data_IF_937646051539
#
_entry.id   IF_937646051539
#
_cell.length_a   1.000
_cell.length_b   1.000
_cell.length_c   1.000
_cell.angle_alpha   90.00
_cell.angle_beta   90.00
_cell.angle_gamma   90.00
#
_symmetry.space_group_name_H-M   'P 1'
#
loop_
_entity.id
_entity.type
_entity.pdbx_description
1 polymer ?
#
# COMPACT_ATOMS: atom_id res chain seq x y z
N UNK A 1 -3.24 52.91 -20.06
CA UNK A 1 -3.74 51.75 -18.79
C UNK A 1 -4.26 50.80 -19.75
N UNK A 2 -3.91 50.65 -21.03
CA UNK A 2 -3.91 49.20 -21.79
C UNK A 2 -2.70 48.17 -20.70
N UNK A 3 -1.79 48.27 -20.51
CA UNK A 3 -0.45 47.93 -19.95
C UNK A 3 -0.12 47.28 -18.96
N UNK A 4 -1.22 47.97 -18.09
CA UNK A 4 -1.06 47.35 -16.58
C UNK A 4 -2.06 46.36 -16.23
N UNK A 5 -3.58 46.22 -17.16
CA UNK A 5 -4.17 45.18 -17.47
C UNK A 5 -3.51 43.93 -17.77
N UNK A 6 -2.68 43.66 -18.83
CA UNK A 6 -1.84 42.98 -19.39
C UNK A 6 -0.84 41.93 -18.59
N UNK A 7 -0.58 42.67 -17.91
CA UNK A 7 0.49 41.78 -16.71
C UNK A 7 -0.27 41.37 -15.67
N UNK A 8 -1.55 41.53 -15.13
CA UNK A 8 -2.14 41.40 -14.32
C UNK A 8 -3.01 39.98 -14.67
N UNK A 9 -3.50 39.77 -15.72
CA UNK A 9 -3.73 38.65 -16.74
C UNK A 9 -2.67 37.84 -16.72
N UNK A 10 -1.47 37.56 -17.10
CA UNK A 10 -0.37 36.78 -16.88
C UNK A 10 0.32 36.49 -15.77
N UNK A 11 -0.36 37.19 -14.84
CA UNK A 11 0.55 36.93 -13.18
C UNK A 11 -0.80 36.00 -12.95
N UNK A 12 -2.22 36.21 -13.45
CA UNK A 12 -3.46 35.33 -12.80
C UNK A 12 -3.22 33.70 -13.69
N UNK A 13 -2.54 34.05 -15.25
CA UNK A 13 -3.07 32.48 -15.84
C UNK A 13 -1.28 31.84 -15.26
N UNK A 14 -0.09 32.20 -14.57
CA UNK A 14 0.71 31.68 -14.34
C UNK A 14 0.48 31.28 -12.66
N UNK A 15 -0.24 31.82 -11.68
CA UNK A 15 -0.98 31.08 -10.91
C UNK A 15 -1.72 29.99 -11.21
N UNK A 16 -2.86 29.89 -11.90
CA UNK A 16 -3.41 29.25 -12.39
C UNK A 16 -2.71 27.67 -12.59
N UNK A 17 -1.23 27.94 -13.78
CA UNK A 17 -0.47 27.04 -14.39
C UNK A 17 0.09 26.46 -12.96
N UNK A 18 0.55 27.25 -11.93
CA UNK A 18 1.45 26.21 -10.98
C UNK A 18 0.27 26.07 -9.70
N UNK A 19 -1.24 26.10 -9.62
CA UNK A 19 -1.85 25.76 -8.81
C UNK A 19 -2.54 24.65 -9.19
N UNK A 20 -2.79 24.73 -10.59
CA UNK A 20 -3.39 23.22 -11.21
C UNK A 20 -2.51 21.80 -11.83
N UNK A 21 -0.89 22.00 -11.25
CA UNK A 21 0.13 20.74 -11.44
C UNK A 21 -0.18 19.85 -10.49
N UNK A 22 -0.02 20.84 -8.97
CA UNK A 22 -0.43 20.03 -7.81
C UNK A 22 -1.14 19.28 -7.38
N UNK A 23 -1.99 18.82 -7.84
CA UNK A 23 -3.69 17.96 -7.95
C UNK A 23 -3.51 16.19 -8.06
N UNK A 24 -2.18 15.95 -8.71
CA UNK A 24 -3.03 14.77 -9.46
C UNK A 24 -1.43 13.95 -9.64
N UNK A 25 -1.30 13.61 -8.66
CA UNK A 25 -0.74 11.80 -8.29
C UNK A 25 -1.65 11.62 -7.01
N UNK A 26 -2.77 11.32 -7.05
CA UNK A 26 -3.44 10.33 -5.66
C UNK A 26 -2.54 8.94 -5.81
N UNK A 27 -1.69 8.51 -5.13
CA UNK A 27 -0.71 7.38 -5.30
C UNK A 27 -1.97 6.25 -4.87
N UNK A 28 -2.51 5.66 -5.98
CA UNK A 28 -3.32 4.39 -6.83
C UNK A 28 -3.88 3.98 -5.11
N UNK A 29 -4.66 3.59 -4.60
CA UNK A 29 -4.60 2.76 -3.92
C UNK A 29 -4.32 1.33 -3.90
N UNK A 30 -3.82 0.58 -3.06
CA UNK A 30 -3.28 -0.70 -3.20
C UNK A 30 -4.47 -1.80 -3.47
N UNK A 31 -5.58 -1.05 -3.30
CA UNK A 31 -7.09 -2.29 -3.73
C UNK A 31 -7.06 -2.34 -5.13
N UNK A 32 -6.20 -1.53 -6.01
CA UNK A 32 -6.27 -1.40 -7.03
C UNK A 32 -5.20 -2.32 -7.86
N UNK A 33 -4.79 -2.74 -7.05
CA UNK A 33 -3.03 -4.24 -7.64
C UNK A 33 -3.65 -5.30 -6.95
N UNK A 34 -5.01 -5.81 -6.77
CA UNK A 34 -4.95 -7.05 -6.16
C UNK A 34 -4.82 -7.98 -7.14
N UNK A 35 -3.90 -8.97 -6.73
CA UNK A 35 -3.01 -10.01 -7.62
C UNK A 35 -3.85 -11.17 -7.94
N UNK A 36 -4.12 -11.79 -9.10
CA UNK A 36 -5.02 -12.67 -9.69
C UNK A 36 -4.64 -13.94 -9.03
N UNK A 37 -3.69 -14.41 -8.12
CA UNK A 37 -3.41 -15.35 -7.78
C UNK A 37 -2.81 -14.82 -5.87
N UNK A 38 -3.59 -14.93 -5.17
CA UNK A 38 -3.20 -14.58 -3.76
C UNK A 38 -1.94 -15.36 -3.46
N UNK A 39 -1.02 -15.29 -2.43
CA UNK A 39 -0.27 -16.25 -2.07
C UNK A 39 -1.08 -16.54 -0.45
N UNK A 40 -1.47 -18.24 -0.24
CA UNK A 40 -1.08 -18.34 1.18
C UNK A 40 -0.49 -18.16 2.08
N UNK A 41 -0.50 -17.84 3.38
CA UNK A 41 0.56 -17.03 4.27
C UNK A 41 -0.24 -18.54 5.60
N UNK A 42 0.89 -19.04 6.39
CA UNK A 42 0.48 -19.92 7.05
C UNK A 42 1.08 -19.01 8.61
N UNK A 43 -0.26 -19.30 9.74
CA UNK A 43 0.16 -18.52 11.14
C UNK A 43 -0.61 -19.84 11.63
N UNK A 44 0.86 -20.51 12.15
CA UNK A 44 0.92 -21.52 13.54
C UNK A 44 -0.27 -21.05 14.74
N UNK A 45 -0.54 -19.91 15.20
CA UNK A 45 -0.71 -19.64 16.54
C UNK A 45 -2.54 -19.18 15.82
N UNK A 46 -3.25 -19.42 14.46
CA UNK A 46 -4.36 -19.52 14.09
C UNK A 46 -4.83 -20.67 13.29
N UNK A 47 -4.62 -21.61 13.46
CA UNK A 47 -4.60 -22.76 11.96
C UNK A 47 -6.43 -23.31 11.83
N UNK A 48 -7.06 -22.01 12.71
CA UNK A 48 -8.75 -22.17 11.87
C UNK A 48 -8.96 -21.02 10.63
N UNK A 49 -8.05 -19.95 10.81
CA UNK A 49 -8.09 -18.89 9.95
C UNK A 49 -7.13 -19.44 8.57
N UNK A 50 -7.74 -18.78 7.19
CA UNK A 50 -6.89 -18.65 5.93
C UNK A 50 -6.43 -17.19 6.12
N UNK A 51 -4.95 -17.30 6.17
CA UNK A 51 -4.20 -15.73 5.31
C UNK A 51 -3.92 -16.12 3.64
N UNK A 52 -4.23 -14.58 3.14
CA UNK A 52 -3.59 -14.72 1.96
C UNK A 52 -3.09 -13.33 1.57
N UNK A 53 -1.74 -13.13 1.42
CA UNK A 53 -1.65 -11.85 0.67
C UNK A 53 -2.08 -11.76 -0.61
N UNK A 54 -2.77 -10.92 -0.61
CA UNK A 54 -3.83 -10.57 -1.90
C UNK A 54 -3.62 -9.26 -2.59
N UNK A 55 -2.67 -8.44 -2.33
CA UNK A 55 -1.93 -7.53 -3.14
C UNK A 55 -0.44 -7.31 -2.57
N UNK A 56 0.17 -6.59 -3.16
CA UNK A 56 1.89 -5.99 -2.71
C UNK A 56 2.25 -4.80 -3.48
N UNK A 57 2.74 -3.86 -3.21
CA UNK A 57 3.62 -3.21 -4.07
C UNK A 57 5.00 -2.66 -3.74
N UNK A 58 6.00 -2.55 -4.36
CA UNK A 58 6.76 -1.65 -3.61
C UNK A 58 7.03 -0.35 -3.68
N UNK A 59 7.26 0.53 -2.86
CA UNK A 59 6.86 1.87 -2.80
C UNK A 59 8.11 2.67 -2.90
N UNK A 60 8.37 3.75 -2.76
CA UNK A 60 9.71 4.31 -2.81
C UNK A 60 10.85 4.18 -2.03
N UNK A 61 12.12 4.45 -2.36
CA UNK A 61 12.98 4.30 -0.83
C UNK A 61 13.24 2.65 0.16
N UNK A 62 12.60 1.62 -0.82
CA UNK A 62 13.10 -0.24 -0.34
C UNK A 62 12.16 -0.10 1.00
N UNK A 63 10.86 0.37 1.28
CA UNK A 63 9.53 0.07 1.54
C UNK A 63 8.58 -0.67 0.50
N UNK A 64 7.70 -1.56 1.08
CA UNK A 64 6.38 -1.86 0.06
C UNK A 64 5.20 -1.61 1.29
N UNK A 65 4.22 -2.08 0.65
CA UNK A 65 2.67 -1.58 0.86
C UNK A 65 2.13 -3.51 1.01
N UNK A 66 1.67 -3.80 1.58
CA UNK A 66 1.05 -5.43 1.66
C UNK A 66 -0.38 -5.15 2.33
N UNK A 67 -1.40 -6.10 1.73
CA UNK A 67 -2.43 -6.14 1.88
C UNK A 67 -2.85 -7.36 2.00
N UNK A 68 -3.33 -7.89 3.00
CA UNK A 68 -3.31 -9.43 3.44
C UNK A 68 -5.08 -9.42 3.85
N UNK A 69 -5.67 -10.85 3.73
CA UNK A 69 -6.80 -10.74 3.42
C UNK A 69 -6.64 -12.24 4.71
N UNK A 70 -8.01 -12.35 5.88
CA UNK A 70 -7.74 -13.36 6.75
C UNK A 70 -9.57 -13.61 6.30
N UNK A 71 -9.56 -15.17 6.26
CA UNK A 71 -11.11 -15.86 6.83
C UNK A 71 -10.87 -16.69 7.87
N UNK A 72 -11.37 -16.37 8.83
CA UNK A 72 -11.59 -17.42 9.67
C UNK A 72 -12.94 -17.28 10.71
N UNK A 73 -13.14 -18.09 11.25
CA UNK A 73 -14.73 -17.94 11.71
C UNK A 73 -15.88 -17.03 12.43
N UNK A 74 -14.74 -16.18 12.64
CA UNK A 74 -15.39 -14.44 12.59
C UNK A 74 -15.80 -14.02 11.77
N UNK A 75 -15.21 -14.36 10.51
CA UNK A 75 -15.93 -14.03 8.89
C UNK A 75 -14.27 -13.12 8.48
N UNK A 76 -14.18 -12.61 7.55
CA UNK A 76 -13.48 -12.17 6.76
C UNK A 76 -13.11 -10.33 7.12
N UNK A 77 -11.76 -10.65 7.13
CA UNK A 77 -10.87 -9.40 7.28
C UNK A 77 -9.87 -8.74 6.87
N UNK A 78 -9.85 -7.73 6.67
CA UNK A 78 -8.49 -7.35 5.84
C UNK A 78 -7.25 -6.22 6.34
N UNK A 79 -6.19 -6.36 6.22
CA UNK A 79 -5.32 -5.51 6.54
C UNK A 79 -4.35 -5.02 6.18
N UNK A 80 -4.15 -3.95 6.01
CA UNK A 80 -2.56 -2.94 4.98
C UNK A 80 -1.87 -2.53 5.73
N UNK A 81 -0.22 -3.08 5.44
CA UNK A 81 0.85 -2.65 6.56
C UNK A 81 1.81 -1.92 5.15
N UNK A 82 3.11 -1.32 6.19
CA UNK A 82 3.87 -0.78 5.13
C UNK A 82 5.43 -1.55 5.96
N UNK A 83 5.95 -1.86 5.01
CA UNK A 83 7.27 -2.89 5.37
C UNK A 83 8.66 -2.49 5.16
N UNK A 84 8.96 -2.16 5.99
CA UNK A 84 10.36 -1.97 5.86
C UNK A 84 11.24 -3.11 5.08
N UNK A 85 11.65 -2.94 4.01
CA UNK A 85 12.29 -4.33 3.28
C UNK A 85 14.20 -4.26 3.63
N UNK A 86 14.47 -3.56 4.19
CA UNK A 86 15.94 -3.42 5.00
C UNK A 86 15.92 -4.33 6.28
N UNK A 87 14.58 -4.19 7.71
CA UNK A 87 14.82 -4.27 8.50
C UNK A 87 13.75 -5.42 8.81
N UNK A 88 12.80 -5.66 7.47
CA UNK A 88 11.64 -6.56 7.99
C UNK A 88 10.15 -5.87 8.75
N UNK A 89 11.16 -4.72 9.36
CA UNK A 89 9.59 -4.10 10.12
C UNK A 89 8.06 -3.97 9.49
N UNK A 90 6.81 -4.18 10.53
CA UNK A 90 6.08 -3.75 9.58
C UNK A 90 5.47 -2.42 10.15
N UNK A 91 4.85 -1.72 9.67
CA UNK A 91 3.58 -0.88 10.36
C UNK A 91 2.29 -0.97 9.58
N UNK A 92 1.33 -0.82 10.75
CA UNK A 92 -0.17 -0.95 10.35
C UNK A 92 -0.44 0.52 9.41
N UNK A 93 -1.03 0.31 8.07
CA UNK A 93 -1.59 1.69 8.20
C UNK A 93 -3.23 1.68 7.56
N UNK A 94 -3.96 0.48 8.20
CA UNK A 94 -5.10 0.28 7.70
C UNK A 94 -5.51 -1.08 8.20
N UNK A 95 -7.00 -0.91 8.48
CA UNK A 95 -7.81 -2.43 8.95
C UNK A 95 -9.10 -2.40 8.71
N UNK A 96 -9.89 -2.97 8.21
CA UNK A 96 -11.37 -3.67 8.30
C UNK A 96 -11.85 -4.73 7.88
N UNK A 97 -13.06 -5.04 7.60
CA UNK A 97 -13.58 -6.30 7.09
C UNK A 97 -14.21 -5.92 5.27
N UNK A 98 -13.74 -4.68 5.64
CA UNK A 98 -13.94 -4.44 4.08
C UNK A 98 -12.48 -3.58 3.28
N UNK A 99 -12.62 -3.58 2.03
CA UNK A 99 -11.05 -3.28 1.21
C UNK A 99 -11.40 -1.52 1.54
N UNK A 100 -12.43 -1.24 1.65
CA UNK A 100 -12.75 0.43 1.76
C UNK A 100 -12.47 0.88 3.17
N UNK A 101 -12.50 0.34 4.21
CA UNK A 101 -12.35 0.45 5.41
C UNK A 101 -10.64 0.16 5.53
N UNK A 102 -9.75 -0.24 5.04
CA UNK A 102 -8.21 -0.34 4.89
C UNK A 102 -7.48 0.73 4.33
N UNK A 103 -8.79 1.56 3.41
CA UNK A 103 -7.63 3.09 3.23
C UNK A 103 -8.09 3.82 4.03
N UNK A 104 -8.57 4.12 5.02
CA UNK A 104 -8.34 5.13 6.74
C UNK A 104 -6.97 4.60 6.72
N UNK A 105 -6.17 5.71 6.81
CA UNK A 105 -5.05 6.00 7.25
C UNK A 105 -4.80 5.71 8.93
N UNK A 106 -3.63 5.36 9.25
CA UNK A 106 -3.60 4.88 10.90
C UNK A 106 -2.01 5.21 10.89
N UNK A 107 -1.51 6.43 11.03
CA UNK A 107 -0.12 7.45 11.05
C UNK A 107 0.35 7.34 12.11
N UNK A 108 -0.21 6.97 13.14
CA UNK A 108 0.57 7.14 14.46
C UNK A 108 0.92 5.14 14.95
N UNK A 109 0.44 4.71 14.05
CA UNK A 109 0.97 2.90 14.44
C UNK A 109 2.49 3.05 14.20
N UNK A 110 3.16 2.07 15.73
CA UNK A 110 4.91 2.28 15.43
C UNK A 110 5.09 0.80 14.46
N UNK A 111 6.33 0.84 14.14
CA UNK A 111 7.20 -0.23 13.49
C UNK A 111 7.34 -1.23 14.34
N UNK A 112 6.75 -2.49 13.95
CA UNK A 112 7.17 -3.80 15.05
C UNK A 112 8.05 -4.72 14.03
N UNK A 113 8.86 -5.82 15.05
CA UNK A 113 9.52 -7.06 14.52
C UNK A 113 8.33 -7.80 14.54
N UNK A 114 8.66 -8.80 14.09
CA UNK A 114 7.95 -10.14 13.68
C UNK A 114 8.65 -11.34 14.23
N UNK A 115 8.09 -12.73 14.68
CA UNK A 115 9.07 -13.42 15.01
C UNK A 115 9.22 -14.15 13.90
N UNK A 116 10.03 -15.14 13.08
CA UNK A 116 10.14 -15.92 12.19
C UNK A 116 9.12 -16.71 11.96
N UNK A 117 8.31 -16.97 11.01
CA UNK A 117 7.40 -18.18 10.60
C UNK A 117 5.75 -17.44 10.71
N UNK A 118 5.63 -16.33 11.34
CA UNK A 118 4.54 -15.38 11.35
C UNK A 118 4.01 -15.15 10.00
N UNK A 119 2.78 -14.68 9.44
CA UNK A 119 2.07 -13.93 8.56
C UNK A 119 2.50 -12.57 8.44
N UNK A 120 3.24 -11.91 9.39
CA UNK A 120 3.90 -10.91 8.99
C UNK A 120 5.25 -10.82 8.48
N UNK A 121 5.99 -11.57 8.98
CA UNK A 121 7.49 -12.02 8.89
C UNK A 121 7.31 -12.39 7.54
N UNK A 122 6.62 -13.26 7.04
CA UNK A 122 6.25 -14.08 5.47
C UNK A 122 6.07 -13.26 4.52
N UNK A 123 4.79 -12.23 5.08
CA UNK A 123 4.64 -10.78 4.13
C UNK A 123 5.59 -9.78 4.15
N UNK A 124 6.36 -9.65 4.81
CA UNK A 124 7.38 -8.96 4.53
C UNK A 124 8.71 -9.63 3.56
N UNK A 125 8.94 -10.83 3.50
CA UNK A 125 10.01 -11.42 2.51
C UNK A 125 9.39 -12.21 1.49
N UNK A 126 7.96 -11.83 1.28
CA UNK A 126 7.56 -12.13 -0.13
C UNK A 126 7.04 -10.41 -0.96
N UNK A 127 6.72 -9.19 0.26
CA UNK A 127 6.76 -8.19 -0.36
C UNK A 127 7.64 -7.15 -1.01
N UNK A 128 8.67 -7.97 -0.27
CA UNK A 128 10.30 -7.32 -0.29
C UNK A 128 11.25 -8.01 -1.29
N UNK A 129 10.70 -9.37 -1.96
CA UNK A 129 11.07 -9.80 -2.88
C UNK A 129 11.39 -9.02 -3.84
N UNK A 130 12.48 -8.30 -4.63
CA UNK A 130 12.14 -7.99 -5.52
C UNK A 130 12.34 -8.73 -6.29
N UNK A 131 11.43 -8.22 -7.58
CA UNK A 131 10.98 -9.33 -9.06
C UNK A 131 12.31 -8.96 -9.29
N UNK A 132 13.98 -9.99 -9.53
CA UNK A 132 14.40 -9.65 -10.42
C UNK A 132 13.70 -9.52 -11.92
N UNK A 133 13.46 -8.55 -12.12
CA UNK A 133 13.21 -7.83 -13.55
C UNK A 133 11.55 -8.83 -14.14
N UNK A 134 10.64 -8.57 -13.69
CA UNK A 134 9.38 -9.54 -14.43
C UNK A 134 8.12 -8.15 -14.71
N UNK A 135 8.06 -7.45 -15.87
CA UNK A 135 7.13 -7.31 -17.04
C UNK A 135 7.17 -7.87 -17.77
N UNK A 136 6.39 -8.54 -17.40
CA UNK A 136 5.51 -9.81 -18.25
C UNK A 136 4.44 -11.15 -17.20
N UNK A 137 3.13 -10.64 -17.11
CA UNK A 137 2.23 -11.75 -16.53
C UNK A 137 2.57 -13.58 -17.54
N UNK A 138 2.67 -14.48 -16.84
CA UNK A 138 2.58 -15.66 -17.62
C UNK A 138 1.46 -16.06 -18.58
N UNK A 139 1.95 -16.69 -19.67
CA UNK A 139 1.25 -16.61 -20.86
C UNK A 139 0.68 -17.65 -20.56
#
# INVERSE_FOLDING_TARGET
>A
MRRRVAAILSLLMVVMLVSGYFWLHPSSPITSALAPRPVVLRDPNDPRSTYRLIAWRQTSRGFAEALVQRDGTSGRSFSRRRVDCRTGRTRSLGAGDSLSETAVERPEAAEVTHASGTIWAQTADLACRRRAGSSRPPS
#
